data_IF_342792670237
#
_entry.id   IF_342792670237
#
_cell.length_a   1.000
_cell.length_b   1.000
_cell.length_c   1.000
_cell.angle_alpha   90.00
_cell.angle_beta   90.00
_cell.angle_gamma   90.00
#
_symmetry.space_group_name_H-M   'P 1'
#
loop_
_entity.id
_entity.type
_entity.pdbx_description
1 polymer ?
#
# COMPACT_ATOMS: atom_id res chain seq x y z
N UNK A 1 -0.16 17.83 -13.53
CA UNK A 1 -1.59 18.45 -14.02
C UNK A 1 -1.66 17.95 -12.85
N UNK A 2 -2.97 19.35 -11.75
CA UNK A 2 -3.25 18.77 -10.46
C UNK A 2 -4.87 18.36 -10.79
N UNK A 3 -5.65 17.53 -10.38
CA UNK A 3 -6.55 17.20 -10.14
C UNK A 3 -7.07 16.58 -9.11
N UNK A 4 -8.53 16.88 -8.86
CA UNK A 4 -9.23 16.72 -7.50
C UNK A 4 -10.70 15.38 -7.78
N UNK A 5 -10.67 15.00 -7.11
CA UNK A 5 -11.36 13.75 -7.65
C UNK A 5 -12.07 13.30 -6.37
N UNK A 6 -13.43 13.03 -6.58
CA UNK A 6 -14.73 12.60 -5.26
C UNK A 6 -14.92 10.91 -5.04
N UNK A 7 -13.57 9.98 -5.21
CA UNK A 7 -13.62 8.41 -4.96
C UNK A 7 -14.41 7.87 -3.89
N UNK A 8 -14.77 7.19 -3.75
CA UNK A 8 -14.69 6.31 -2.42
C UNK A 8 -13.13 5.99 -1.87
N UNK A 9 -12.68 6.37 -0.56
CA UNK A 9 -11.39 6.51 -0.24
C UNK A 9 -10.55 5.01 0.48
N UNK A 10 -11.53 4.37 0.37
CA UNK A 10 -11.59 3.51 1.56
C UNK A 10 -12.76 2.75 1.34
N UNK A 11 -12.55 1.77 0.51
CA UNK A 11 -13.10 0.32 -0.50
C UNK A 11 -13.01 -0.31 -0.33
N UNK A 12 -14.19 -1.87 -0.40
CA UNK A 12 -13.60 -3.08 -0.56
C UNK A 12 -13.19 -3.32 -1.63
N UNK A 13 -12.17 -4.08 -2.53
CA UNK A 13 -11.77 -4.68 -3.57
C UNK A 13 -11.20 -3.46 -4.90
N UNK A 14 -10.24 -2.40 -3.50
CA UNK A 14 -9.66 -1.26 -4.14
C UNK A 14 -8.70 -0.54 -3.85
N UNK A 15 -7.09 -0.76 -3.63
CA UNK A 15 -6.35 -0.20 -2.60
C UNK A 15 -6.77 1.48 -2.26
N UNK A 16 -6.83 0.88 -0.88
CA UNK A 16 -6.73 2.54 -0.06
C UNK A 16 -5.78 3.72 -0.56
N UNK A 17 -6.42 4.74 -0.33
CA UNK A 17 -5.82 6.41 -0.87
C UNK A 17 -4.41 6.30 -0.27
N UNK A 18 -4.71 5.81 1.13
CA UNK A 18 -3.21 5.75 2.07
C UNK A 18 -1.93 4.57 1.33
N UNK A 19 -2.32 4.15 0.95
CA UNK A 19 -1.89 2.61 -0.01
C UNK A 19 -1.37 3.36 -1.55
N UNK A 20 -1.95 4.17 -1.72
CA UNK A 20 -1.28 5.01 -3.22
C UNK A 20 -0.65 5.85 -2.63
N UNK A 21 -0.88 6.40 -1.55
CA UNK A 21 0.21 7.82 -1.02
C UNK A 21 2.08 7.20 -0.90
N UNK A 22 1.41 6.03 0.45
CA UNK A 22 2.60 5.81 1.18
C UNK A 22 3.28 4.36 0.61
N UNK A 23 2.60 3.55 -0.38
CA UNK A 23 3.70 2.52 -1.13
C UNK A 23 3.70 2.65 -2.84
N UNK A 24 2.41 2.99 -3.36
CA UNK A 24 2.73 2.51 -4.81
C UNK A 24 3.72 4.41 -5.26
N UNK A 25 3.24 5.31 -4.96
CA UNK A 25 3.41 6.27 -5.06
C UNK A 25 5.20 6.48 -5.02
N UNK A 26 5.68 6.24 -4.13
CA UNK A 26 7.25 6.30 -3.46
C UNK A 26 7.71 5.19 -4.28
N UNK A 27 7.29 4.42 -4.69
CA UNK A 27 7.82 2.94 -5.47
C UNK A 27 8.12 3.77 -7.31
N UNK A 28 7.07 4.09 -7.48
CA UNK A 28 6.64 4.78 -8.48
C UNK A 28 8.09 5.68 -8.90
N UNK A 29 8.05 6.56 -7.79
CA UNK A 29 9.36 7.67 -7.83
C UNK A 29 10.61 7.23 -8.46
N UNK A 30 11.20 5.71 -7.63
CA UNK A 30 12.29 5.05 -7.78
C UNK A 30 12.48 5.25 -9.87
N UNK A 31 11.72 5.26 -10.20
CA UNK A 31 11.70 5.11 -11.51
C UNK A 31 11.79 6.57 -12.56
N UNK A 32 11.53 8.08 -11.41
CA UNK A 32 11.35 9.58 -11.78
C UNK A 32 9.47 9.77 -11.80
N UNK A 33 8.87 9.02 -12.00
CA UNK A 33 7.56 9.30 -11.71
C UNK A 33 6.90 9.83 -10.70
N UNK A 34 6.76 10.65 -10.30
CA UNK A 34 6.45 11.71 -9.29
C UNK A 34 5.10 11.99 -9.14
N UNK A 35 4.00 11.39 -8.13
CA UNK A 35 2.89 11.85 -7.87
C UNK A 35 2.70 11.79 -6.40
N UNK A 36 2.15 13.17 -6.15
CA UNK A 36 1.65 13.21 -5.22
C UNK A 36 -0.04 13.41 -4.80
N UNK A 37 -0.29 12.38 -3.76
CA UNK A 37 -1.36 12.40 -3.39
C UNK A 37 -2.01 12.83 -1.92
N UNK A 38 -2.96 13.16 -1.60
CA UNK A 38 -3.80 13.93 -0.55
C UNK A 38 -4.90 13.50 -0.56
N UNK A 39 -4.80 12.69 0.60
CA UNK A 39 -6.69 12.40 1.19
C UNK A 39 -7.63 13.91 2.03
N UNK A 40 -7.82 14.69 1.87
CA UNK A 40 -8.04 15.84 2.12
C UNK A 40 -9.78 15.36 2.95
N UNK A 41 -10.72 14.07 2.64
CA UNK A 41 -11.77 14.06 2.63
C UNK A 41 -11.75 12.56 2.74
N UNK A 42 -12.32 11.96 3.47
CA UNK A 42 -11.98 10.10 3.63
C UNK A 42 -13.67 9.77 3.24
N UNK A 43 -13.86 8.98 2.44
CA UNK A 43 -15.40 8.40 1.72
C UNK A 43 -15.35 7.24 2.28
N UNK A 44 -16.04 7.01 2.92
CA UNK A 44 -16.73 5.15 2.97
C UNK A 44 -17.66 4.92 2.76
N UNK A 45 -18.11 3.69 2.36
CA UNK A 45 -19.39 3.04 1.58
C UNK A 45 -19.57 3.57 2.53
N UNK A 46 -21.69 3.62 1.99
CA UNK A 46 -22.27 3.65 0.46
C UNK A 46 -21.76 5.25 0.58
N UNK A 47 -21.92 6.20 1.21
CA UNK A 47 -22.04 7.31 0.57
C UNK A 47 -21.05 7.75 -0.22
N UNK A 48 -19.74 7.16 -0.56
CA UNK A 48 -18.37 7.75 -0.64
C UNK A 48 -17.88 9.41 -0.36
N UNK A 49 -18.04 10.09 -1.43
CA UNK A 49 -17.79 11.38 -0.99
C UNK A 49 -16.43 11.56 -0.72
N UNK A 50 -15.35 10.91 -0.61
CA UNK A 50 -13.69 10.99 -0.47
C UNK A 50 -13.45 12.42 -1.29
N UNK A 51 -12.56 13.13 -1.17
CA UNK A 51 -11.72 14.09 -1.58
C UNK A 51 -10.14 13.88 -1.74
N UNK A 52 -10.16 13.93 -2.67
CA UNK A 52 -8.18 13.38 -2.87
C UNK A 52 -7.37 14.40 -3.91
N UNK A 53 -6.81 14.59 -3.13
CA UNK A 53 -5.91 15.81 -4.54
C UNK A 53 -4.49 15.23 -5.06
N UNK A 54 -4.52 15.13 -6.33
CA UNK A 54 -3.75 14.14 -7.01
C UNK A 54 -3.05 15.51 -7.80
N UNK A 55 -1.30 15.34 -7.35
CA UNK A 55 -0.55 16.21 -8.35
C UNK A 55 0.38 15.13 -9.42
N UNK A 56 0.68 15.02 -10.40
CA UNK A 56 1.54 14.31 -11.53
C UNK A 56 2.27 14.78 -12.05
N UNK A 57 3.24 14.65 -12.37
CA UNK A 57 4.33 15.60 -12.33
C UNK A 57 4.93 14.73 -14.00
N UNK A 58 4.95 15.53 -15.00
CA UNK A 58 5.74 15.33 -16.24
C UNK A 58 7.51 14.67 -15.72
N UNK A 59 7.56 13.56 -16.69
CA UNK A 59 8.34 12.82 -16.52
C UNK A 59 9.02 12.65 -18.22
N UNK A 60 10.09 13.22 -18.50
CA UNK A 60 10.70 13.21 -19.76
C UNK A 60 11.88 11.66 -20.00
N UNK A 61 12.16 11.18 -19.26
CA UNK A 61 12.91 10.24 -19.44
C UNK A 61 12.12 8.96 -18.04
N UNK A 62 12.45 7.85 -17.56
CA UNK A 62 11.81 6.91 -16.76
C UNK A 62 13.70 5.96 -16.55
N UNK A 63 13.63 6.00 -15.14
CA UNK A 63 14.47 5.23 -14.68
C UNK A 63 13.82 3.37 -15.13
N UNK A 64 15.12 2.56 -15.23
CA UNK A 64 14.35 0.90 -15.51
C UNK A 64 13.56 1.22 -13.39
N UNK A 65 13.01 0.42 -13.55
CA UNK A 65 12.62 -0.64 -11.78
C UNK A 65 13.41 -1.62 -11.32
N UNK A 66 14.70 -1.38 -10.92
CA UNK A 66 15.33 -2.70 -10.32
C UNK A 66 15.42 -2.69 -8.88
N UNK A 67 14.59 -3.74 -8.59
CA UNK A 67 13.82 -4.14 -7.38
C UNK A 67 14.29 -5.34 -7.11
N UNK A 68 15.32 -6.06 -7.34
CA UNK A 68 15.80 -7.20 -6.82
C UNK A 68 16.29 -7.52 -5.10
N UNK A 69 16.27 -6.30 -4.97
CA UNK A 69 17.10 -6.43 -3.26
C UNK A 69 16.36 -5.35 -2.58
N UNK A 70 15.63 -5.94 -1.48
CA UNK A 70 14.41 -4.99 -0.37
C UNK A 70 15.33 -4.46 0.70
N UNK A 71 16.41 -5.40 1.12
CA UNK A 71 17.21 -4.96 2.15
C UNK A 71 16.45 -4.72 3.33
N UNK A 72 16.94 -4.67 4.31
CA UNK A 72 16.69 -4.30 5.72
C UNK A 72 15.68 -3.41 5.86
N UNK A 73 14.62 -3.92 7.19
CA UNK A 73 13.30 -3.00 7.17
C UNK A 73 14.67 -1.77 8.10
N UNK A 74 13.85 -0.85 7.83
CA UNK A 74 14.14 0.38 8.64
C UNK A 74 13.01 1.27 9.70
N UNK A 75 11.69 1.18 9.52
CA UNK A 75 10.69 1.53 9.75
C UNK A 75 9.70 0.42 9.59
N UNK A 76 8.88 0.82 10.46
CA UNK A 76 7.29 0.37 10.01
C UNK A 76 6.54 1.44 10.88
N UNK A 77 5.78 2.19 9.85
CA UNK A 77 5.03 3.34 10.09
C UNK A 77 2.88 3.23 9.65
N UNK A 78 2.26 3.91 9.68
CA UNK A 78 1.05 3.31 9.64
C UNK A 78 0.12 4.61 10.04
N UNK A 79 -1.16 4.51 9.28
CA UNK A 79 -2.49 5.60 9.92
C UNK A 79 -3.56 4.33 10.21
N UNK A 80 -3.89 4.73 11.51
CA UNK A 80 -5.29 4.15 11.77
C UNK A 80 -6.61 5.47 11.68
N UNK A 81 -7.60 5.25 10.68
CA UNK A 81 -7.62 5.90 10.62
C UNK A 81 -9.66 6.08 10.60
N UNK A 82 -10.58 6.88 11.48
CA UNK A 82 -11.95 6.54 11.48
C UNK A 82 -12.77 7.88 11.51
N UNK A 83 -14.09 7.89 10.73
CA UNK A 83 -15.09 8.78 10.94
C UNK A 83 -15.11 9.41 12.18
N UNK A 84 -15.25 11.15 12.46
CA UNK A 84 -15.08 11.73 13.63
C UNK A 84 -16.34 10.93 14.58
N UNK A 85 -17.56 10.50 14.31
CA UNK A 85 -18.80 9.35 15.20
C UNK A 85 -18.09 8.81 15.97
N UNK A 86 -17.19 8.35 15.24
CA UNK A 86 -16.50 6.66 16.02
C UNK A 86 -15.53 7.08 17.18
N UNK A 87 -15.31 8.25 17.24
CA UNK A 87 -14.14 9.03 18.10
C UNK A 87 -14.28 8.73 19.68
N UNK A 88 -15.80 8.80 20.02
CA UNK A 88 -15.84 8.01 21.34
C UNK A 88 -15.84 6.61 21.89
N UNK A 89 -15.49 6.03 20.54
CA UNK A 89 -15.40 4.64 20.72
C UNK A 89 -13.94 4.23 20.68
N UNK A 90 -12.95 5.25 21.09
CA UNK A 90 -11.82 5.05 20.49
C UNK A 90 -11.14 4.01 19.34
N UNK A 91 -12.23 3.74 18.33
CA UNK A 91 -11.80 2.93 16.93
C UNK A 91 -10.43 3.14 16.66
N UNK A 92 -10.07 4.22 16.64
CA UNK A 92 -8.56 4.21 15.66
C UNK A 92 -7.30 3.66 16.69
N UNK A 93 -7.25 4.49 17.96
CA UNK A 93 -6.66 4.32 18.89
C UNK A 93 -6.68 2.33 19.20
N UNK A 94 -7.75 1.64 19.35
CA UNK A 94 -8.11 0.38 19.55
C UNK A 94 -7.31 -0.43 18.11
N UNK A 95 -7.55 0.36 17.01
CA UNK A 95 -6.90 -0.74 15.99
C UNK A 95 -5.54 -0.47 16.04
N UNK A 96 -5.30 0.65 16.26
CA UNK A 96 -3.56 0.69 16.57
C UNK A 96 -3.41 0.18 17.46
N UNK A 97 -3.45 0.18 18.57
CA UNK A 97 -2.79 -0.61 20.00
C UNK A 97 -2.50 -2.28 19.64
N UNK A 98 -3.39 -2.98 18.96
CA UNK A 98 -3.66 -4.34 18.43
C UNK A 98 -2.38 -4.30 17.62
N UNK A 99 -2.40 -3.19 16.40
CA UNK A 99 -1.37 -3.59 15.89
C UNK A 99 -0.07 -3.39 15.87
N UNK A 100 0.00 -2.25 16.57
CA UNK A 100 1.08 -2.27 17.34
C UNK A 100 2.16 -3.12 18.11
N UNK A 101 1.61 -4.00 19.25
CA UNK A 101 1.79 -5.23 19.69
C UNK A 101 2.66 -6.36 18.85
N UNK A 102 1.41 -6.68 17.95
CA UNK A 102 1.68 -7.56 17.32
C UNK A 102 3.11 -7.43 16.53
N UNK A 103 2.98 -6.30 15.68
CA UNK A 103 4.31 -5.91 15.00
C UNK A 103 5.45 -6.03 15.72
N UNK A 104 5.43 -4.96 17.31
CA UNK A 104 6.81 -5.24 17.90
C UNK A 104 6.86 -6.48 18.16
N UNK A 105 6.06 -7.40 18.65
CA UNK A 105 6.63 -8.98 19.00
C UNK A 105 7.12 -9.63 17.75
N UNK A 106 6.30 -9.32 16.83
CA UNK A 106 7.29 -10.71 15.36
C UNK A 106 8.52 -9.90 15.41
N UNK A 107 8.44 -8.29 15.01
CA UNK A 107 9.95 -7.58 14.59
C UNK A 107 10.86 -7.51 15.54
N UNK A 108 10.82 -7.96 17.15
CA UNK A 108 11.56 -8.36 18.39
C UNK A 108 11.79 -10.17 18.14
N UNK A 109 10.86 -10.60 17.86
CA UNK A 109 11.53 -12.00 17.63
C UNK A 109 12.37 -12.25 16.10
N UNK A 110 11.76 -11.68 15.18
CA UNK A 110 12.56 -11.80 14.41
C UNK A 110 14.11 -11.27 13.29
N UNK A 111 13.98 -9.92 14.33
CA UNK A 111 15.09 -9.37 13.81
C UNK A 111 15.40 -8.90 15.25
N UNK A 112 17.36 -8.87 15.30
CA UNK A 112 18.35 -8.52 16.23
C UNK A 112 18.93 -6.97 16.29
N UNK A 113 17.54 -6.13 15.64
CA UNK A 113 18.20 -5.04 15.55
C UNK A 113 16.77 -4.27 16.06
N UNK A 114 16.88 -2.85 16.66
CA UNK A 114 15.69 -2.04 16.71
C UNK A 114 14.72 -1.59 15.70
N UNK A 115 13.64 -1.88 15.10
CA UNK A 115 12.85 -1.47 13.84
C UNK A 115 11.60 -0.70 14.95
N UNK A 116 11.87 0.78 14.59
CA UNK A 116 10.99 1.68 15.03
C UNK A 116 9.37 1.50 14.54
N UNK A 117 8.39 1.49 15.10
CA UNK A 117 6.84 1.06 14.97
C UNK A 117 6.18 2.06 15.33
N UNK A 118 5.65 3.58 14.12
CA UNK A 118 4.50 4.40 14.53
C UNK A 118 3.36 4.63 13.79
N UNK A 119 2.46 4.49 14.93
CA UNK A 119 1.00 4.48 13.73
C UNK A 119 0.76 5.93 14.32
N UNK A 120 -0.14 6.67 13.45
CA UNK A 120 -0.75 7.74 13.84
C UNK A 120 -2.59 7.71 13.97
N UNK A 121 -3.31 7.69 14.61
CA UNK A 121 -4.05 7.85 14.48
C UNK A 121 -5.51 9.28 13.74
N UNK A 122 -6.14 8.93 12.94
CA UNK A 122 -6.66 10.29 12.66
C UNK A 122 -8.09 9.81 12.65
N UNK A 123 -9.05 11.04 12.66
CA UNK A 123 -10.30 10.96 12.74
C UNK A 123 -11.12 12.65 11.77
N UNK A 124 -11.70 12.00 11.10
CA UNK A 124 -12.08 12.98 10.26
C UNK A 124 -13.60 13.13 9.68
N UNK A 125 -14.30 14.17 9.56
CA UNK A 125 -15.59 14.43 9.20
C UNK A 125 -15.79 13.26 7.85
N UNK A 126 -16.92 13.02 7.83
CA UNK A 126 -17.34 12.18 6.44
C UNK A 126 -18.78 11.73 6.51
N UNK A 127 -19.41 11.42 5.24
CA UNK A 127 -21.04 11.27 5.12
C UNK A 127 -21.10 10.14 5.81
N UNK A 128 -20.31 8.80 5.43
CA UNK A 128 -20.45 7.82 6.05
C UNK A 128 -19.59 6.94 7.27
N UNK A 129 -20.28 6.58 8.00
CA UNK A 129 -19.65 6.43 9.58
C UNK A 129 -18.41 4.84 8.41
N UNK A 130 -17.14 4.96 8.61
CA UNK A 130 -16.08 4.24 8.70
C UNK A 130 -14.90 4.18 9.39
N UNK A 131 -14.28 3.19 9.36
CA UNK A 131 -12.65 3.06 10.07
C UNK A 131 -12.06 2.41 8.89
N UNK A 132 -10.80 2.33 8.97
CA UNK A 132 -10.17 1.60 8.36
C UNK A 132 -8.61 1.58 8.87
N UNK A 133 -7.33 0.95 8.18
CA UNK A 133 -6.12 1.06 8.74
C UNK A 133 -5.29 0.78 7.87
N UNK A 134 -4.00 1.52 7.67
CA UNK A 134 -2.48 1.35 6.30
C UNK A 134 -1.43 1.62 6.88
N UNK A 135 -0.76 -0.10 6.93
CA UNK A 135 0.50 0.38 7.27
C UNK A 135 1.29 -0.41 6.22
N UNK A 136 2.94 0.52 6.48
CA UNK A 136 3.92 0.33 5.25
C UNK A 136 5.39 -0.02 6.24
N UNK A 137 5.78 -1.17 5.73
CA UNK A 137 7.31 -1.00 6.02
C UNK A 137 7.83 -0.63 5.10
N UNK A 138 8.90 0.02 5.52
CA UNK A 138 10.02 0.99 4.73
C UNK A 138 11.11 0.29 4.89
N UNK A 139 11.90 -0.39 3.73
CA UNK A 139 12.99 -0.87 3.69
C UNK A 139 14.20 0.35 3.17
N UNK A 140 15.96 -0.71 3.04
CA UNK A 140 16.27 0.22 2.37
C UNK A 140 16.27 0.88 0.58
N UNK A 141 15.30 -0.24 0.45
CA UNK A 141 14.96 0.00 -1.45
C UNK A 141 13.71 0.38 -2.07
N UNK A 142 12.81 -0.52 -0.98
CA UNK A 142 11.22 -0.31 -1.66
C UNK A 142 10.56 -0.42 0.08
N UNK A 143 8.91 -0.35 -0.57
CA UNK A 143 8.02 -0.21 0.67
C UNK A 143 7.19 -1.58 0.22
N UNK A 144 6.49 -1.96 1.80
CA UNK A 144 5.44 -3.10 1.65
C UNK A 144 4.41 -2.23 1.74
N UNK A 145 2.95 -2.28 1.65
CA UNK A 145 2.15 -1.99 2.40
C UNK A 145 0.73 -2.90 2.48
N UNK A 146 0.50 -2.75 3.82
CA UNK A 146 -0.97 -3.71 4.36
C UNK A 146 -1.54 -2.76 4.37
N UNK A 147 -3.03 -2.72 4.42
CA UNK A 147 -4.41 -2.64 4.64
C UNK A 147 -5.73 -3.01 5.04
N UNK A 148 -6.31 -3.14 6.21
CA UNK A 148 -7.87 -3.31 6.59
C UNK A 148 -8.74 -2.66 6.73
N UNK A 149 -9.86 -2.96 6.33
CA UNK A 149 -11.16 -2.14 6.46
C UNK A 149 -11.87 -2.56 7.91
N UNK A 150 -12.33 -1.51 8.23
CA UNK A 150 -13.62 -1.73 9.32
C UNK A 150 -15.11 -2.10 8.38
N UNK A 151 -15.87 -3.31 9.51
CA UNK A 151 -17.14 -3.09 8.72
C UNK A 151 -17.84 -3.94 10.01
N UNK A 152 -19.32 -3.75 9.15
CA UNK A 152 -20.44 -3.76 10.39
C UNK A 152 -20.12 -5.76 10.46
N UNK A 153 -19.92 -5.26 12.38
CA UNK A 153 -19.84 -7.01 12.77
C UNK A 153 -18.38 -6.95 12.81
N UNK A 154 -17.05 -6.41 12.60
CA UNK A 154 -15.90 -6.45 12.22
C UNK A 154 -15.18 -5.40 13.79
N UNK A 155 -14.59 -5.46 14.75
CA UNK A 155 -14.17 -5.43 15.84
C UNK A 155 -13.25 -4.61 15.20
N UNK A 156 -12.70 -3.51 16.33
CA UNK A 156 -11.34 -2.40 16.22
C UNK A 156 -10.28 -3.38 16.07
N UNK A 157 -10.47 -4.00 17.16
CA UNK A 157 -9.08 -5.36 16.95
C UNK A 157 -8.95 -6.42 16.02
N UNK A 158 -10.07 -6.71 15.79
CA UNK A 158 -9.97 -7.45 14.58
C UNK A 158 -9.63 -7.23 13.18
N UNK A 159 -9.71 -5.14 13.09
CA UNK A 159 -9.06 -4.89 11.58
C UNK A 159 -7.95 -4.39 12.41
N UNK A 160 -7.53 -4.38 13.39
CA UNK A 160 -5.66 -4.04 14.20
C UNK A 160 -5.02 -5.25 13.50
N UNK A 161 -5.11 -6.59 13.69
CA UNK A 161 -4.68 -7.59 13.72
C UNK A 161 -4.82 -8.44 12.20
N UNK A 162 -6.13 -7.98 11.56
CA UNK A 162 -5.68 -8.23 10.16
C UNK A 162 -4.78 -7.82 9.31
N UNK A 163 -4.72 -5.67 9.68
CA UNK A 163 -3.76 -5.49 9.04
C UNK A 163 -2.20 -5.70 9.53
N UNK A 164 -1.95 -6.02 10.60
CA UNK A 164 -0.70 -6.60 11.22
C UNK A 164 -0.18 -7.19 10.85
N UNK A 165 -1.45 -8.67 10.70
CA UNK A 165 -1.14 -10.15 10.14
C UNK A 165 -0.81 -10.36 8.55
N UNK A 166 -1.34 -9.01 7.76
CA UNK A 166 -1.07 -9.34 6.33
C UNK A 166 0.55 -8.45 6.40
N UNK A 167 0.99 -7.55 7.05
CA UNK A 167 2.07 -6.82 6.53
C UNK A 167 3.02 -7.84 6.81
N UNK A 168 2.87 -8.52 8.10
CA UNK A 168 3.79 -9.88 8.68
C UNK A 168 4.14 -10.89 7.49
N UNK A 169 2.88 -11.28 7.01
CA UNK A 169 2.60 -12.34 5.33
C UNK A 169 3.88 -11.80 4.62
N UNK A 170 3.59 -10.29 4.51
CA UNK A 170 4.21 -9.64 3.28
C UNK A 170 5.26 -9.50 3.48
N UNK A 171 5.79 -9.06 4.72
CA UNK A 171 7.30 -9.25 4.86
C UNK A 171 7.94 -10.75 5.13
N UNK A 172 7.20 -11.80 5.42
CA UNK A 172 7.69 -13.39 5.40
C UNK A 172 8.12 -13.82 3.68
N UNK A 173 7.39 -13.15 2.84
CA UNK A 173 7.22 -13.60 1.51
C UNK A 173 8.44 -13.38 0.77
N UNK A 174 8.69 -12.10 1.06
CA UNK A 174 10.48 -11.61 1.20
C UNK A 174 11.01 -11.58 -0.48
N UNK A 175 9.96 -11.11 -1.10
CA UNK A 175 9.64 -10.32 -2.51
C UNK A 175 10.08 -8.50 -1.95
N UNK A 176 10.38 -8.09 -3.12
CA UNK A 176 10.77 -6.42 -3.05
C UNK A 176 9.43 -5.62 -2.83
N UNK A 177 8.19 -6.20 -3.19
CA UNK A 177 6.61 -5.61 -3.40
C UNK A 177 5.59 -6.63 -2.86
N UNK A 178 5.07 -5.88 -2.68
CA UNK A 178 3.32 -6.46 -1.79
C UNK A 178 2.89 -7.51 -2.93
N UNK A 179 1.79 -8.63 -2.32
CA UNK A 179 1.23 -9.09 -3.44
C UNK A 179 0.08 -7.95 -4.33
N UNK A 180 0.06 -7.25 -3.59
CA UNK A 180 -1.05 -6.40 -3.93
C UNK A 180 -0.24 -5.13 -5.21
N UNK A 181 0.97 -5.02 -4.84
CA UNK A 181 1.84 -4.16 -5.56
C UNK A 181 2.41 -4.92 -7.35
N UNK A 182 2.32 -6.16 -6.86
CA UNK A 182 2.93 -7.01 -7.14
C UNK A 182 2.05 -6.96 -8.57
N UNK A 183 0.78 -6.66 -9.11
CA UNK A 183 0.06 -6.62 -9.89
C UNK A 183 -0.06 -4.78 -10.55
N UNK A 184 0.36 -3.67 -9.84
CA UNK A 184 -0.09 -2.93 -10.39
C UNK A 184 1.59 -2.43 -10.76
N UNK A 185 2.42 -2.91 -10.30
CA UNK A 185 3.52 -2.44 -10.64
C UNK A 185 4.15 -2.65 -12.26
N UNK A 186 3.33 -3.72 -12.84
CA UNK A 186 3.63 -4.46 -14.24
C UNK A 186 3.58 -3.57 -15.68
N UNK A 187 2.46 -2.45 -15.33
CA UNK A 187 2.12 -1.29 -16.59
C UNK A 187 3.37 -0.46 -16.51
N UNK A 188 4.25 -0.44 -15.14
CA UNK A 188 4.95 0.53 -14.92
C UNK A 188 6.29 0.25 -15.70
N UNK A 189 6.63 -0.98 -14.95
CA UNK A 189 8.04 -1.95 -15.76
C UNK A 189 7.56 -2.37 -17.39
N UNK A 190 6.65 -2.42 -17.68
CA UNK A 190 6.33 -2.46 -19.55
C UNK A 190 7.12 -1.28 -19.66
N UNK A 191 6.99 -0.02 -19.28
CA UNK A 191 7.57 1.21 -20.03
C UNK A 191 8.52 1.42 -19.40
N UNK A 192 8.63 1.80 -18.32
CA UNK A 192 10.19 2.21 -17.82
C UNK A 192 11.47 0.98 -17.58
N UNK A 193 11.03 -0.24 -17.80
CA UNK A 193 11.72 -1.12 -18.43
C UNK A 193 12.63 -1.86 -16.55
N UNK A 194 13.32 -2.94 -16.37
CA UNK A 194 13.79 -3.35 -15.19
C UNK A 194 13.63 -4.29 -15.04
N UNK A 195 13.74 -5.00 -13.46
CA UNK A 195 13.14 -5.90 -13.06
C UNK A 195 12.81 -6.07 -11.78
N UNK A 196 11.71 -6.68 -11.34
CA UNK A 196 11.03 -6.30 -9.89
C UNK A 196 10.84 -7.67 -9.35
N UNK A 197 11.31 -8.35 -8.00
CA UNK A 197 11.12 -9.39 -7.35
C UNK A 197 9.72 -9.38 -6.99
N UNK A 198 8.61 -9.92 -6.70
CA UNK A 198 7.12 -9.70 -6.53
C UNK A 198 7.31 -10.86 -5.63
N UNK A 199 6.21 -10.43 -4.51
CA UNK A 199 6.21 -11.59 -3.35
C UNK A 199 4.78 -12.69 -3.94
N UNK A 200 3.94 -12.22 -4.82
CA UNK A 200 3.22 -13.40 -5.17
C UNK A 200 2.91 -13.04 -6.82
N UNK A 201 2.73 -13.98 -7.91
CA UNK A 201 1.99 -13.62 -9.41
C UNK A 201 0.59 -13.77 -9.24
N UNK A 202 -0.43 -13.13 -8.73
CA UNK A 202 -1.58 -13.13 -8.14
C UNK A 202 -2.88 -13.28 -9.52
N UNK A 203 -3.82 -13.40 -9.66
CA UNK A 203 -4.31 -13.84 -10.89
C UNK A 203 -4.68 -12.26 -11.62
N UNK A 204 -4.66 -11.04 -11.16
CA UNK A 204 -4.75 -9.81 -11.36
C UNK A 204 -3.36 -9.25 -12.31
N UNK A 205 -2.11 -9.92 -11.31
CA UNK A 205 -0.91 -9.89 -11.87
C UNK A 205 -1.04 -10.46 -13.42
N UNK A 206 -1.09 -11.68 -13.46
CA UNK A 206 -1.22 -12.75 -14.49
C UNK A 206 -2.04 -11.89 -16.19
N UNK A 207 -3.18 -11.41 -15.26
CA UNK A 207 -4.04 -10.30 -15.91
C UNK A 207 -3.20 -9.07 -16.70
N UNK A 208 -2.75 -8.64 -15.96
CA UNK A 208 -1.70 -7.25 -16.62
C UNK A 208 -0.54 -7.80 -17.10
N UNK A 209 0.40 -8.94 -16.94
CA UNK A 209 1.12 -9.30 -18.11
C UNK A 209 0.80 -9.92 -19.28
N UNK A 210 -0.93 -10.16 -19.22
CA UNK A 210 -1.33 -10.89 -20.42
C UNK A 210 -1.46 -9.42 -21.54
N UNK A 211 -2.37 -8.53 -20.42
CA UNK A 211 -2.91 -7.13 -21.49
C UNK A 211 -1.28 -6.20 -21.88
N UNK A 212 -0.53 -5.93 -21.39
CA UNK A 212 0.51 -5.33 -21.50
C UNK A 212 1.52 -5.84 -22.76
N UNK A 213 1.35 -7.43 -22.83
CA UNK A 213 1.97 -8.12 -23.81
C UNK A 213 1.09 -8.15 -25.18
N UNK A 214 0.10 -7.94 -25.12
CA UNK A 214 -0.93 -7.33 -26.17
C UNK A 214 -0.54 -6.37 -27.20
N UNK A 215 -0.17 -5.10 -26.29
CA UNK A 215 0.56 -4.07 -26.65
C UNK A 215 2.33 -4.15 -27.33
N UNK A 216 2.64 -5.80 -26.87
CA UNK A 216 4.00 -6.01 -27.68
C UNK A 216 5.12 -5.35 -26.74
N UNK A 217 4.74 -5.34 -25.66
CA UNK A 217 5.55 -4.94 -24.22
C UNK A 217 6.63 -5.65 -23.93
N UNK A 218 6.59 -6.93 -24.26
CA UNK A 218 7.93 -7.97 -24.16
C UNK A 218 7.44 -8.24 -22.16
N UNK A 219 7.04 -8.03 -21.54
CA UNK A 219 7.00 -8.38 -20.45
C UNK A 219 6.74 -10.02 -19.54
N UNK A 220 8.13 -10.28 -19.02
CA UNK A 220 8.00 -11.62 -18.31
C UNK A 220 7.80 -12.09 -17.16
N UNK A 221 7.39 -12.82 -16.55
CA UNK A 221 7.56 -13.20 -14.92
C UNK A 221 8.39 -14.68 -15.28
N UNK A 222 9.23 -14.97 -14.18
CA UNK A 222 10.02 -16.16 -14.17
C UNK A 222 10.34 -16.28 -12.63
N UNK A 223 9.56 -17.52 -12.05
CA UNK A 223 9.51 -17.44 -10.25
C UNK A 223 8.92 -16.60 -9.98
N UNK A 224 9.47 -15.53 -9.20
CA UNK A 224 9.29 -14.25 -8.20
C UNK A 224 9.78 -13.39 -8.95
N UNK A 225 10.43 -13.25 -9.89
CA UNK A 225 11.16 -12.22 -11.13
C UNK A 225 10.14 -11.89 -11.93
N UNK A 226 9.39 -10.31 -12.23
CA UNK A 226 8.86 -9.92 -12.98
C UNK A 226 9.94 -9.04 -13.80
N UNK A 227 10.33 -8.83 -15.38
CA UNK A 227 11.41 -8.26 -15.96
C UNK A 227 10.97 -7.94 -17.27
N UNK A 228 11.47 -6.74 -17.90
CA UNK A 228 11.16 -6.37 -19.37
C UNK A 228 12.39 -6.04 -19.68
N UNK A 229 12.99 -6.53 -20.43
CA UNK A 229 14.31 -6.37 -21.12
C UNK A 229 14.32 -5.54 -22.04
N UNK A 230 15.22 -4.86 -22.89
CA UNK A 230 15.55 -3.71 -23.93
C UNK A 230 15.69 -4.90 -25.26
#
# INVERSE_FOLDING_TARGET
>A
MLHFLEPGTDVKNAPTTDYLQYVLSPILNLSGILIQLETLRRGYYPKGNGFVRARIYKTEKLKPLNLTERGKILEIYGISHASEKLRIRNVAERQKNVCEKLLKDFLNYRFNYKIPVRIIEEYRESLSTGSGMTLIARTENTFLGASALGDIGKTSEEVGEECAKTLISEIQKGGCVDSYMSDQIIPYIAVAKGEVKINELTMHAKTNLYVVNLFKLDVKCEGDLVYCKN
#
